data_IF_460903321462
#
_entry.id   IF_460903321462
#
_cell.length_a   1.000
_cell.length_b   1.000
_cell.length_c   1.000
_cell.angle_alpha   90.00
_cell.angle_beta   90.00
_cell.angle_gamma   90.00
#
_symmetry.space_group_name_H-M   'P 1'
#
loop_
_entity.id
_entity.type
_entity.pdbx_description
1 polymer ?
#
# COMPACT_ATOMS: atom_id res chain seq x y z
N UNK A 1 -5.61 0.39 24.77
CA UNK A 1 -6.26 -0.32 24.12
C UNK A 1 -6.67 -1.14 22.70
N UNK A 2 -6.34 0.21 21.75
CA UNK A 2 -6.66 0.20 20.20
C UNK A 2 -5.37 -0.73 20.01
N UNK A 3 -4.20 -0.31 20.61
CA UNK A 3 -2.95 -0.75 19.62
C UNK A 3 -2.60 -2.57 19.96
N UNK A 4 -3.47 -3.05 20.78
CA UNK A 4 -3.41 -4.29 21.51
C UNK A 4 -4.22 -5.44 20.57
N UNK A 5 -5.53 -4.40 20.42
CA UNK A 5 -6.62 -4.85 19.64
C UNK A 5 -5.73 -4.95 17.83
N UNK A 6 -5.11 -4.18 17.22
CA UNK A 6 -4.38 -3.63 16.24
C UNK A 6 -3.46 -4.65 15.77
N UNK A 7 -2.58 -4.94 16.94
CA UNK A 7 -1.56 -6.08 16.83
C UNK A 7 -2.13 -7.21 16.75
N UNK A 8 -3.29 -7.83 17.22
CA UNK A 8 -3.80 -9.04 17.48
C UNK A 8 -4.69 -8.97 16.24
N UNK A 9 -4.97 -7.97 15.48
CA UNK A 9 -5.39 -8.44 14.10
C UNK A 9 -4.61 -8.60 13.23
N UNK A 10 -3.80 -8.01 13.18
CA UNK A 10 -2.48 -7.91 12.66
C UNK A 10 -1.64 -9.43 12.14
N UNK A 11 -1.57 -9.91 13.25
CA UNK A 11 -1.26 -11.27 13.96
C UNK A 11 -1.87 -12.31 12.71
N UNK A 12 -3.46 -12.13 12.89
CA UNK A 12 -4.01 -12.91 12.23
C UNK A 12 -4.20 -12.69 10.87
N UNK A 13 -4.20 -11.64 10.40
CA UNK A 13 -4.26 -11.79 9.12
C UNK A 13 -2.70 -12.26 8.25
N UNK A 14 -1.75 -11.90 9.44
CA UNK A 14 -0.61 -12.55 8.82
C UNK A 14 -0.18 -13.94 8.46
N UNK A 15 -0.80 -14.53 9.42
CA UNK A 15 -1.10 -15.94 9.46
C UNK A 15 -1.87 -16.75 8.48
N UNK A 16 -3.34 -15.68 8.02
CA UNK A 16 -4.00 -16.54 7.25
C UNK A 16 -2.94 -16.28 5.60
N UNK A 17 -2.10 -14.98 5.51
CA UNK A 17 -1.18 -14.38 3.94
C UNK A 17 -0.40 -15.91 4.45
N UNK A 18 -0.04 -16.59 4.98
CA UNK A 18 0.91 -17.38 5.38
C UNK A 18 2.31 -16.81 5.18
N UNK A 19 2.78 -15.63 6.45
CA UNK A 19 3.41 -14.67 5.91
C UNK A 19 5.23 -15.43 6.59
N UNK A 20 6.14 -15.66 5.54
CA UNK A 20 7.51 -16.10 6.58
C UNK A 20 8.44 -15.93 7.45
N UNK A 21 7.75 -14.33 7.04
CA UNK A 21 8.80 -13.55 8.34
C UNK A 21 7.93 -12.56 8.94
N UNK A 22 7.13 -13.31 10.26
CA UNK A 22 6.13 -12.76 10.36
C UNK A 22 6.36 -11.66 11.31
N UNK A 23 7.52 -11.81 12.31
CA UNK A 23 7.81 -11.16 12.98
C UNK A 23 8.27 -9.63 12.38
N UNK A 24 9.10 -9.60 11.66
CA UNK A 24 9.36 -8.48 10.77
C UNK A 24 8.04 -7.76 9.95
N UNK A 25 7.66 -8.49 9.21
CA UNK A 25 6.04 -8.08 8.63
C UNK A 25 5.28 -7.35 9.72
N UNK A 26 5.36 -7.99 11.05
CA UNK A 26 3.92 -7.05 12.03
C UNK A 26 5.20 -5.71 12.28
N UNK A 27 6.00 -5.66 12.51
CA UNK A 27 6.49 -4.57 12.83
C UNK A 27 6.72 -3.53 11.99
N UNK A 28 7.08 -3.81 10.81
CA UNK A 28 7.00 -3.16 9.80
C UNK A 28 5.17 -2.87 9.58
N UNK A 29 3.93 -3.65 9.36
CA UNK A 29 2.87 -2.70 9.73
C UNK A 29 2.17 -2.35 10.72
N UNK A 30 2.16 -2.34 12.32
CA UNK A 30 2.36 -1.78 13.29
C UNK A 30 2.72 -0.37 12.79
N UNK A 31 4.19 -0.41 12.67
CA UNK A 31 4.66 0.70 12.60
C UNK A 31 4.17 1.66 11.23
N UNK A 32 3.20 1.47 10.28
CA UNK A 32 2.96 2.11 8.95
C UNK A 32 1.06 2.22 9.56
N UNK A 33 0.65 1.48 10.39
CA UNK A 33 -1.13 2.13 11.34
C UNK A 33 -0.61 2.44 11.49
N UNK A 34 0.45 2.95 12.71
CA UNK A 34 0.26 4.15 14.01
C UNK A 34 0.53 5.52 13.18
N UNK A 35 1.58 5.58 11.89
CA UNK A 35 1.38 7.11 11.33
C UNK A 35 0.57 7.17 10.24
N UNK A 36 -0.49 6.17 10.03
CA UNK A 36 -1.07 6.08 8.93
C UNK A 36 -2.48 5.44 9.43
N UNK A 37 -3.17 6.16 10.66
CA UNK A 37 -4.63 5.32 11.42
C UNK A 37 -5.45 4.87 10.43
N UNK A 38 -5.86 6.07 8.95
CA UNK A 38 -7.10 5.95 8.17
C UNK A 38 -6.49 4.78 7.23
N UNK A 39 -5.73 3.69 7.46
CA UNK A 39 -5.18 2.86 6.59
C UNK A 39 -5.77 1.49 7.58
N UNK A 40 -5.95 0.60 6.88
CA UNK A 40 -6.70 -0.85 7.45
C UNK A 40 -6.45 -2.41 6.87
N UNK A 41 -6.12 -2.93 7.65
CA UNK A 41 -5.33 -4.40 7.20
C UNK A 41 -6.11 -5.08 7.10
N UNK A 42 -6.13 -5.99 5.83
CA UNK A 42 -7.27 -7.07 5.42
C UNK A 42 -6.24 -7.66 4.75
N UNK A 43 -6.46 -9.17 3.95
CA UNK A 43 -6.51 -10.41 3.59
C UNK A 43 -7.22 -10.91 2.28
N UNK A 44 -7.08 -10.71 0.78
CA UNK A 44 -7.59 -11.12 -0.32
C UNK A 44 -6.53 -11.86 -1.04
N UNK A 45 -7.15 -12.68 -2.18
CA UNK A 45 -6.54 -13.36 -3.11
C UNK A 45 -6.32 -12.48 -3.91
N UNK A 46 -5.13 -12.40 -4.55
CA UNK A 46 -4.66 -11.15 -5.31
C UNK A 46 -3.49 -11.82 -6.30
N UNK A 47 -3.95 -11.40 -7.50
CA UNK A 47 -2.99 -11.88 -9.23
C UNK A 47 -2.24 -10.70 -9.39
N UNK A 48 -1.02 -11.48 -9.18
CA UNK A 48 0.49 -10.39 -9.12
C UNK A 48 0.86 -10.15 -10.70
N UNK A 49 1.27 -9.07 -10.66
CA UNK A 49 2.07 -9.01 -11.98
C UNK A 49 2.26 -10.01 -13.19
N UNK A 50 3.39 -10.94 -12.20
CA UNK A 50 3.82 -12.21 -12.82
C UNK A 50 2.50 -13.34 -12.98
N UNK A 51 1.40 -12.94 -13.11
CA UNK A 51 0.40 -13.99 -12.76
C UNK A 51 0.35 -14.95 -12.03
N UNK A 52 0.96 -14.53 -10.93
CA UNK A 52 0.91 -15.64 -9.57
C UNK A 52 -0.20 -15.57 -8.92
N UNK A 53 -1.02 -16.23 -8.40
CA UNK A 53 -2.47 -16.16 -8.13
C UNK A 53 -1.95 -16.33 -6.15
N UNK A 54 -2.21 -14.98 -5.57
CA UNK A 54 -1.98 -16.29 -3.75
C UNK A 54 -2.95 -15.35 -2.89
N UNK A 55 -3.46 -15.85 -1.82
CA UNK A 55 -3.64 -15.04 -0.55
C UNK A 55 -2.45 -13.91 -0.37
N UNK A 56 -3.08 -12.11 -0.58
CA UNK A 56 -2.04 -11.79 0.06
C UNK A 56 -2.59 -10.90 1.28
N UNK A 57 -2.01 -9.98 1.93
CA UNK A 57 -2.25 -9.30 2.80
C UNK A 57 -2.08 -7.84 2.07
N UNK A 58 -2.87 -7.40 3.01
CA UNK A 58 -3.44 -5.93 2.39
C UNK A 58 -3.68 -4.91 3.14
N UNK A 59 -2.61 -3.61 2.76
CA UNK A 59 -3.27 -2.54 3.25
C UNK A 59 -4.11 -1.81 2.65
N UNK A 60 -5.16 -1.08 3.10
CA UNK A 60 -6.29 -0.32 2.68
C UNK A 60 -6.51 0.83 3.47
N UNK A 61 -6.28 2.18 2.60
CA UNK A 61 -6.62 3.36 2.84
C UNK A 61 -6.82 4.65 2.18
N UNK A 62 -6.53 5.61 2.39
CA UNK A 62 -6.64 6.78 1.33
C UNK A 62 -5.13 7.73 2.13
N UNK A 63 -4.57 8.19 0.81
CA UNK A 63 -3.87 9.03 0.91
C UNK A 63 -4.44 10.69 1.04
N UNK A 64 -4.67 11.33 1.74
CA UNK A 64 -5.13 12.54 1.74
C UNK A 64 -4.27 13.46 0.67
N UNK A 65 -5.27 14.55 0.36
CA UNK A 65 -4.62 15.41 -1.06
C UNK A 65 -5.31 16.86 -0.66
N UNK A 66 -4.90 17.58 -1.42
CA UNK A 66 -5.89 19.48 -1.83
C UNK A 66 -6.99 18.84 -1.96
N UNK A 67 -6.80 18.23 -3.13
CA UNK A 67 -8.31 18.21 -4.12
C UNK A 67 -9.14 17.20 -3.25
N UNK A 68 -8.61 15.42 -3.38
CA UNK A 68 -9.46 14.61 -3.21
C UNK A 68 -8.95 13.58 -2.34
N UNK A 69 -8.82 12.94 -1.65
CA UNK A 69 -8.65 11.83 -0.96
C UNK A 69 -8.49 10.49 -1.84
N UNK A 70 -6.71 10.34 -2.46
CA UNK A 70 -6.99 9.03 -2.96
C UNK A 70 -6.89 8.12 -2.62
N UNK A 71 -7.48 6.73 -2.95
CA UNK A 71 -7.70 5.29 -2.09
C UNK A 71 -6.79 4.44 -2.70
N UNK A 72 -5.80 3.93 -1.47
CA UNK A 72 -5.02 3.64 -2.16
C UNK A 72 -4.76 2.22 -1.74
N UNK A 73 -4.68 0.63 -2.45
CA UNK A 73 -4.61 -0.46 -2.15
C UNK A 73 -3.14 -1.12 -2.13
N UNK A 74 -2.48 -2.03 -0.78
CA UNK A 74 -1.27 -1.96 -0.77
C UNK A 74 -1.19 -3.55 -0.65
N UNK A 75 -0.33 -4.38 -1.45
CA UNK A 75 -0.55 -6.21 -1.21
C UNK A 75 1.04 -6.09 -0.95
N UNK A 76 0.82 -6.77 0.05
CA UNK A 76 1.99 -7.95 0.39
C UNK A 76 1.71 -9.20 0.16
N UNK A 77 3.20 -9.58 -0.56
CA UNK A 77 3.39 -11.03 -0.39
C UNK A 77 3.40 -11.90 1.09
N UNK A 78 3.83 -13.13 0.96
CA UNK A 78 4.39 -14.04 2.22
C UNK A 78 6.04 -13.49 2.68
N UNK A 79 6.50 -13.21 1.16
CA UNK A 79 7.74 -12.80 1.68
C UNK A 79 8.37 -11.21 2.20
N UNK A 80 6.70 -10.17 2.39
CA UNK A 80 7.76 -9.24 3.09
C UNK A 80 8.35 -9.17 4.18
N UNK A 81 8.94 -8.81 4.93
CA UNK A 81 9.63 -7.29 4.15
C UNK A 81 10.72 -7.54 2.78
N UNK A 82 10.80 -8.29 2.55
CA UNK A 82 12.23 -8.64 2.24
C UNK A 82 12.24 -8.50 0.18
N UNK A 83 10.86 -8.48 0.46
CA UNK A 83 9.83 -8.33 -1.56
C UNK A 83 9.16 -7.24 -1.76
N UNK A 84 9.57 -6.08 -2.40
CA UNK A 84 8.77 -5.09 -2.54
C UNK A 84 7.23 -5.05 -2.84
N UNK A 85 6.33 -4.18 -1.76
CA UNK A 85 4.53 -4.27 -2.20
C UNK A 85 4.59 -3.97 -3.54
N UNK A 86 3.40 -4.60 -4.24
CA UNK A 86 2.60 -4.30 -5.45
C UNK A 86 1.67 -3.29 -4.99
N UNK A 87 1.48 -1.66 -5.42
CA UNK A 87 0.52 -0.49 -4.74
C UNK A 87 -0.51 -0.44 -6.15
N UNK A 88 -1.43 0.65 -5.57
CA UNK A 88 -2.18 0.32 -6.53
C UNK A 88 -3.04 1.62 -6.18
N UNK A 89 -3.59 2.62 -6.65
CA UNK A 89 -4.40 3.60 -6.37
C UNK A 89 -5.68 3.11 -6.99
N UNK A 90 -6.81 2.88 -6.32
CA UNK A 90 -8.08 2.67 -6.60
C UNK A 90 -8.80 3.78 -7.03
N UNK A 91 -8.92 3.81 -7.98
CA UNK A 91 -9.99 5.21 -8.42
C UNK A 91 -11.29 4.81 -8.16
N UNK A 92 -12.36 5.81 -7.29
CA UNK A 92 -13.50 6.31 -7.34
C UNK A 92 -13.94 6.76 -8.68
N UNK A 93 -15.70 6.80 -8.55
CA UNK A 93 -16.24 6.86 -9.61
C UNK A 93 -15.74 8.21 -10.49
N UNK A 94 -15.44 9.09 -9.57
CA UNK A 94 -15.19 10.41 -10.06
C UNK A 94 -13.21 10.51 -10.24
N UNK A 95 -12.87 10.32 -10.23
CA UNK A 95 -11.27 9.78 -10.26
C UNK A 95 -10.65 9.89 -11.62
N UNK A 96 -10.83 10.70 -12.99
CA UNK A 96 -9.70 9.97 -13.83
C UNK A 96 -8.42 10.30 -13.76
N UNK A 97 -7.59 8.91 -13.38
CA UNK A 97 -6.43 8.12 -13.22
C UNK A 97 -5.66 8.80 -14.65
N UNK A 98 -4.87 9.80 -15.19
CA UNK A 98 -4.28 10.26 -16.04
C UNK A 98 -2.65 9.33 -15.78
N UNK A 99 -2.68 8.35 -16.88
CA UNK A 99 -1.53 7.82 -17.25
C UNK A 99 0.21 8.70 -17.09
N UNK A 100 0.96 7.34 -16.44
CA UNK A 100 1.98 8.81 -16.00
C UNK A 100 3.32 7.18 -15.93
N UNK A 101 4.47 8.09 -15.25
CA UNK A 101 5.92 7.07 -15.28
C UNK A 101 5.22 6.78 -13.80
N UNK A 102 4.60 7.24 -13.19
CA UNK A 102 4.00 6.36 -11.18
C UNK A 102 2.90 5.81 -11.63
N UNK A 103 1.95 5.93 -12.69
CA UNK A 103 0.66 5.74 -12.25
C UNK A 103 0.08 4.33 -13.67
N UNK A 104 0.32 3.46 -14.08
CA UNK A 104 -0.76 2.67 -15.12
C UNK A 104 -1.70 3.05 -15.48
N UNK A 105 -2.03 2.38 -16.85
CA UNK A 105 -3.67 2.53 -17.08
C UNK A 105 -4.77 1.41 -15.80
N UNK A 106 -3.91 0.45 -14.70
CA UNK A 106 -4.30 -0.57 -14.03
C UNK A 106 -4.51 0.43 -12.73
N UNK A 107 -3.88 1.66 -12.16
CA UNK A 107 -3.60 1.86 -11.78
C UNK A 107 -2.98 1.76 -10.31
N UNK A 108 -1.65 0.96 -11.19
CA UNK A 108 -0.30 0.61 -10.20
C UNK A 108 0.37 1.26 -10.59
N UNK A 109 0.71 1.70 -9.20
CA UNK A 109 2.11 2.86 -8.69
C UNK A 109 3.20 2.22 -8.56
N UNK A 110 4.14 2.43 -9.81
CA UNK A 110 5.69 2.61 -10.00
C UNK A 110 6.40 3.69 -9.29
N UNK A 111 7.41 3.60 -8.16
CA UNK A 111 8.40 5.14 -7.76
C UNK A 111 9.10 4.25 -7.57
N UNK A 112 10.69 5.44 -7.79
CA UNK A 112 11.98 4.61 -7.26
C UNK A 112 11.96 3.98 -5.79
N UNK A 113 11.26 4.14 -5.10
CA UNK A 113 11.24 3.70 -3.64
C UNK A 113 11.09 2.53 -3.73
N UNK A 114 9.81 1.72 -4.75
CA UNK A 114 9.42 0.61 -4.82
C UNK A 114 10.53 -0.42 -5.11
N UNK A 115 10.92 0.55 -6.42
CA UNK A 115 12.04 -0.26 -7.59
C UNK A 115 13.27 -0.99 -6.68
N UNK A 116 14.14 0.61 -5.75
CA UNK A 116 14.79 0.02 -5.19
C UNK A 116 14.80 -0.50 -3.65
N UNK A 117 13.61 -0.77 -3.98
CA UNK A 117 13.31 -1.50 -1.99
C UNK A 117 13.92 -2.65 -1.90
N UNK A 118 14.60 -2.37 -0.90
CA UNK A 118 15.76 -3.38 0.01
C UNK A 118 15.41 -3.10 2.10
N UNK A 119 15.35 -4.20 2.43
CA UNK A 119 15.18 -4.71 3.75
C UNK A 119 16.23 -4.39 4.49
N UNK A 120 16.65 -4.09 5.55
CA UNK A 120 15.90 -2.99 6.28
C UNK A 120 15.35 -1.38 5.81
N UNK A 121 16.14 -0.95 5.28
CA UNK A 121 16.80 0.40 4.53
C UNK A 121 14.83 1.42 3.69
N UNK A 122 14.11 0.47 3.75
CA UNK A 122 12.66 0.41 3.17
C UNK A 122 11.39 -0.39 3.80
N UNK A 123 10.93 0.61 4.12
CA UNK A 123 9.49 0.13 5.24
C UNK A 123 7.99 1.01 4.68
N UNK A 124 6.91 0.55 4.88
CA UNK A 124 6.01 0.76 4.62
C UNK A 124 5.47 2.26 5.03
N UNK A 125 6.04 2.38 5.99
CA UNK A 125 5.68 4.02 6.47
C UNK A 125 6.00 4.59 5.28
N UNK A 126 7.37 5.07 5.19
CA UNK A 126 8.09 5.92 3.80
C UNK A 126 7.57 5.74 2.90
N UNK A 127 7.38 4.39 2.33
CA UNK A 127 6.60 3.88 0.48
C UNK A 127 5.40 4.93 1.01
N UNK A 128 4.46 4.63 1.99
CA UNK A 128 3.18 5.87 2.16
C UNK A 128 3.48 7.25 2.33
N UNK A 129 4.27 7.99 3.02
CA UNK A 129 4.81 9.01 2.69
C UNK A 129 5.46 9.75 1.21
N UNK A 130 5.85 8.78 0.76
CA UNK A 130 6.26 9.16 -0.84
C UNK A 130 5.04 8.77 -1.83
N UNK A 131 4.23 7.76 -1.50
CA UNK A 131 2.95 8.42 -1.92
C UNK A 131 2.19 9.60 -1.69
N UNK A 132 2.50 10.25 -0.56
CA UNK A 132 1.52 11.39 -0.40
C UNK A 132 2.46 12.70 -0.99
N UNK A 133 3.84 12.44 -1.61
CA UNK A 133 4.36 13.71 -2.17
C UNK A 133 4.08 13.27 -3.37
N UNK A 134 3.81 12.33 -4.09
CA UNK A 134 4.23 11.69 -5.40
C UNK A 134 2.53 11.24 -6.44
N UNK A 135 1.72 10.85 -5.28
CA UNK A 135 0.64 10.71 -5.66
C UNK A 135 -0.84 11.66 -6.26
N UNK A 136 -0.58 13.40 -5.45
CA UNK A 136 -1.22 14.51 -5.74
C UNK A 136 -0.89 14.87 -7.40
N UNK A 137 0.39 14.02 -7.05
CA UNK A 137 0.64 15.34 -8.73
C UNK A 137 0.00 15.12 -9.84
N UNK A 138 -0.51 13.80 -9.59
CA UNK A 138 -1.10 13.45 -10.98
C UNK A 138 -3.00 13.42 -11.08
N UNK A 139 -3.18 14.37 -9.98
CA UNK A 139 -4.73 14.46 -9.91
C UNK A 139 -4.78 15.85 -11.02
N UNK A 140 -6.17 15.81 -11.06
CA UNK A 140 -5.71 17.58 -12.27
C UNK A 140 -6.18 18.61 -11.65
N UNK A 141 -5.61 19.44 -12.03
CA UNK A 141 -5.32 20.76 -10.83
C UNK A 141 -6.68 21.40 -11.49
N UNK A 142 -7.74 22.03 -10.39
CA UNK A 142 -8.82 22.65 -10.76
C UNK A 142 -8.74 23.78 -11.68
N UNK A 143 -7.34 24.33 -13.02
CA UNK A 143 -7.51 24.69 -13.39
C UNK A 143 -7.63 24.64 -15.02
N UNK A 144 -8.26 23.33 -15.76
CA UNK A 144 -8.61 22.96 -16.76
C UNK A 144 -9.98 23.41 -16.71
N UNK A 145 -10.55 23.91 -16.57
CA UNK A 145 -11.97 23.90 -16.87
C UNK A 145 -12.57 25.42 -17.36
#
# INVERSE_FOLDING_TARGET
MKDRLASSTVDVLLQRAKAKYMNMAKVDMLSALRHFPGFKPNVFNHIYPDYTCSTAFCLEGAIPSKIDNLPVAIYLRDTHPYKAPTCYVCPTTNIVLRKSDTVDELGRISSTYLRNWTFPGNHLSGLLQVMMDVLPKFLPSDSET
#
